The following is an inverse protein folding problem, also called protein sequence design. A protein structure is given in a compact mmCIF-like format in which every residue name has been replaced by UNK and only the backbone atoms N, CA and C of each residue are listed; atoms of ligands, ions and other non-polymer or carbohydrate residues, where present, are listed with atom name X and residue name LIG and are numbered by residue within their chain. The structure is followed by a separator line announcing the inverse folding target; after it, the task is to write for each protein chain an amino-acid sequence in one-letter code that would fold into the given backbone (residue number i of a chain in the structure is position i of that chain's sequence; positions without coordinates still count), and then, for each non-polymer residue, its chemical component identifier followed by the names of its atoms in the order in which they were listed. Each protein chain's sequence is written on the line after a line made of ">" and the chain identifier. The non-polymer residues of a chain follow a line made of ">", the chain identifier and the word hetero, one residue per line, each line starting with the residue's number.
data_IF_329755735898
#
_entry.id   IF_329755735898
#
_cell.length_a   1.000
_cell.length_b   1.000
_cell.length_c   1.000
_cell.angle_alpha   90.00
_cell.angle_beta   90.00
_cell.angle_gamma   90.00
#
_symmetry.space_group_name_H-M   'P 1'
#
loop_
_entity.id
_entity.type
_entity.pdbx_description
1 polymer ?
#
# COMPACT_ATOMS: atom_id res chain seq x y z
N UNK A 1 39.40 40.38 11.75
CA UNK A 1 39.65 39.09 10.92
C UNK A 1 38.39 38.49 11.25
N UNK A 2 37.90 38.14 10.19
CA UNK A 2 36.57 37.47 9.48
C UNK A 2 36.92 35.95 9.60
N UNK A 3 36.58 34.93 10.49
CA UNK A 3 36.42 33.50 10.35
C UNK A 3 35.49 33.32 8.95
N UNK A 4 35.98 33.03 8.22
CA UNK A 4 35.11 31.47 7.05
C UNK A 4 34.61 30.45 8.03
N UNK A 5 33.19 30.08 7.06
CA UNK A 5 32.72 28.88 7.34
C UNK A 5 33.75 28.09 7.12
N UNK A 6 33.61 27.20 8.55
CA UNK A 6 33.76 25.57 8.50
C UNK A 6 33.58 24.81 7.37
N UNK A 7 34.46 24.11 6.90
CA UNK A 7 33.80 23.35 5.29
C UNK A 7 32.84 21.90 6.04
N UNK A 8 31.99 21.73 5.48
CA UNK A 8 30.87 21.18 5.66
C UNK A 8 31.62 19.70 5.54
N UNK A 9 31.57 18.81 6.34
CA UNK A 9 32.30 17.44 6.17
C UNK A 9 31.81 16.74 5.19
N UNK A 10 32.55 16.37 4.28
CA UNK A 10 32.34 15.83 3.17
C UNK A 10 32.47 14.40 3.45
N UNK A 11 31.45 13.51 4.05
CA UNK A 11 31.60 12.04 4.28
C UNK A 11 32.04 11.44 3.57
N UNK A 12 32.52 10.41 3.82
CA UNK A 12 33.51 9.55 3.44
C UNK A 12 33.60 8.85 2.36
N UNK A 13 33.79 8.91 1.46
CA UNK A 13 33.72 8.91 -0.33
C UNK A 13 34.06 7.21 -0.22
N UNK A 14 32.71 6.63 -0.80
CA UNK A 14 32.57 5.22 -1.32
C UNK A 14 31.81 4.21 -0.55
N UNK A 15 31.07 4.81 0.19
CA UNK A 15 29.88 3.43 0.88
C UNK A 15 29.20 2.92 0.42
N UNK A 16 29.20 1.89 0.12
CA UNK A 16 29.05 0.29 -0.31
C UNK A 16 27.52 0.84 -0.45
N UNK A 17 26.25 1.05 -1.13
CA UNK A 17 24.87 0.95 -0.83
C UNK A 17 24.53 -0.23 -0.19
N UNK A 18 23.69 0.06 1.13
CA UNK A 18 22.94 -0.71 1.78
C UNK A 18 22.13 -1.73 0.40
N UNK A 19 22.61 -2.84 0.50
CA UNK A 19 20.86 -3.84 0.16
C UNK A 19 19.95 -3.72 1.34
N UNK A 20 18.51 -3.66 0.68
CA UNK A 20 17.33 -3.69 1.62
C UNK A 20 16.75 -4.95 1.37
N UNK A 21 16.19 -5.75 3.15
CA UNK A 21 15.09 -7.01 2.60
C UNK A 21 13.88 -6.96 3.54
N UNK A 22 12.96 -7.66 2.83
CA UNK A 22 11.43 -7.92 3.50
C UNK A 22 11.51 -8.87 4.73
N UNK A 23 12.07 -8.39 6.20
CA UNK A 23 11.91 -9.31 6.85
C UNK A 23 10.32 -9.92 7.50
N UNK A 24 9.58 -8.71 7.44
CA UNK A 24 8.19 -9.02 8.07
C UNK A 24 7.15 -8.24 7.17
N UNK A 25 5.94 -9.23 7.10
CA UNK A 25 4.52 -9.17 6.72
C UNK A 25 3.11 -8.86 7.47
N UNK A 26 2.61 -7.73 7.23
CA UNK A 26 0.97 -7.23 8.15
C UNK A 26 0.48 -6.54 7.37
N UNK A 27 -0.67 -7.87 7.03
CA UNK A 27 -2.05 -7.11 6.27
C UNK A 27 -3.38 -7.62 6.42
N UNK A 28 -3.95 -6.84 6.60
CA UNK A 28 -5.48 -6.41 6.71
C UNK A 28 -6.06 -5.89 5.94
N UNK A 29 -6.90 -7.51 5.04
CA UNK A 29 -7.83 -7.07 3.85
C UNK A 29 -9.11 -7.58 3.61
N UNK A 30 -9.67 -7.14 2.58
CA UNK A 30 -10.76 -8.11 2.76
C UNK A 30 -10.85 -9.61 2.68
N UNK A 31 -10.37 -9.59 2.14
CA UNK A 31 -9.66 -11.34 2.02
C UNK A 31 -8.87 -12.21 2.83
N UNK A 32 -8.48 -11.64 3.97
CA UNK A 32 -7.84 -12.39 5.16
C UNK A 32 -7.31 -11.51 5.67
N UNK A 33 -7.11 -11.55 7.29
CA UNK A 33 -6.05 -11.30 8.20
C UNK A 33 -4.78 -11.73 8.45
N UNK A 34 -3.99 -11.06 8.49
CA UNK A 34 -2.25 -11.51 8.10
C UNK A 34 -2.28 -11.97 6.72
N UNK A 35 -0.68 -12.17 6.23
CA UNK A 35 0.25 -12.17 5.03
C UNK A 35 -0.14 -13.35 4.61
N UNK A 36 -0.66 -14.57 5.52
CA UNK A 36 -1.15 -16.00 5.03
C UNK A 36 -2.10 -16.16 4.74
N UNK A 37 -3.08 -15.71 4.97
CA UNK A 37 -4.38 -15.96 4.67
C UNK A 37 -4.99 -15.10 3.64
N UNK A 38 -4.26 -14.06 3.85
CA UNK A 38 -4.31 -12.80 2.46
C UNK A 38 -3.79 -13.74 1.28
N UNK A 39 -3.15 -14.20 1.22
CA UNK A 39 -2.13 -14.72 0.38
C UNK A 39 -2.85 -16.05 -0.02
N UNK A 40 -3.25 -17.28 0.82
CA UNK A 40 -4.01 -18.53 -0.22
C UNK A 40 -5.37 -18.06 -0.13
N UNK A 41 -6.25 -16.86 -0.11
CA UNK A 41 -7.30 -16.20 -0.48
C UNK A 41 -6.95 -15.76 -1.89
N UNK A 42 -5.63 -14.86 -1.80
CA UNK A 42 -5.35 -13.95 -3.33
C UNK A 42 -5.25 -15.59 -4.55
N UNK A 43 -4.52 -16.34 -3.92
CA UNK A 43 -3.85 -17.46 -5.18
C UNK A 43 -5.36 -18.52 -5.34
N UNK A 44 -6.57 -18.53 -4.45
CA UNK A 44 -7.33 -18.95 -4.87
C UNK A 44 -8.49 -18.24 -5.29
N UNK A 45 -8.32 -17.09 -6.23
CA UNK A 45 -9.03 -16.42 -6.57
C UNK A 45 -10.24 -15.82 -5.86
N UNK A 46 -10.49 -15.45 -4.46
CA UNK A 46 -11.20 -15.33 -3.65
C UNK A 46 -11.93 -13.76 -3.62
N UNK A 47 -12.68 -13.17 -4.09
CA UNK A 47 -13.18 -11.36 -3.87
C UNK A 47 -13.43 -11.45 -2.65
N UNK A 48 -13.91 -10.16 -2.25
CA UNK A 48 -13.87 -9.38 -1.25
C UNK A 48 -14.84 -8.97 -1.94
N UNK A 49 -15.68 -8.53 -2.35
CA UNK A 49 -16.34 -7.68 -2.98
C UNK A 49 -17.81 -8.17 -2.49
N UNK A 50 -18.59 -7.52 -1.52
CA UNK A 50 -19.85 -7.70 -1.20
C UNK A 50 -20.87 -6.72 -1.15
N UNK A 51 -22.18 -6.98 -0.53
CA UNK A 51 -22.79 -5.68 -0.71
C UNK A 51 -22.36 -4.96 0.72
N UNK A 52 -22.49 -3.33 0.45
CA UNK A 52 -22.03 -2.31 2.21
C UNK A 52 -23.29 -2.91 3.37
N UNK A 53 -22.31 -3.33 4.09
CA UNK A 53 -23.18 -3.46 5.71
C UNK A 53 -22.39 -2.35 6.87
N UNK A 54 -21.78 -1.63 6.54
CA UNK A 54 -21.58 -0.85 7.66
C UNK A 54 -22.44 0.71 7.42
N UNK A 55 -23.12 0.67 6.44
CA UNK A 55 -24.07 2.06 6.48
C UNK A 55 -25.26 1.58 5.30
N UNK A 56 -26.35 2.62 5.21
CA UNK A 56 -27.12 2.34 4.00
C UNK A 56 -27.07 3.11 3.25
N UNK A 57 -26.64 1.73 2.09
CA UNK A 57 -25.72 2.54 0.87
C UNK A 57 -27.06 2.26 -0.16
N UNK A 58 -28.55 2.33 0.00
CA UNK A 58 -29.24 2.74 -0.49
C UNK A 58 -29.41 3.59 -1.65
N UNK A 59 -29.28 5.09 -0.91
CA UNK A 59 -29.22 6.20 -1.76
C UNK A 59 -28.25 6.61 -2.82
N UNK A 60 -27.34 5.12 -2.61
CA UNK A 60 -25.86 5.70 -3.57
C UNK A 60 -26.01 5.17 -4.77
N UNK A 61 -25.36 5.03 -5.74
CA UNK A 61 -25.34 4.21 -7.33
C UNK A 61 -24.24 3.53 -7.36
N UNK A 62 -23.26 3.46 -5.86
CA UNK A 62 -22.51 2.34 -5.88
C UNK A 62 -23.01 2.07 -4.42
N UNK A 63 -23.19 0.06 -4.49
CA UNK A 63 -23.49 -0.29 -3.30
C UNK A 63 -22.95 -1.24 -2.91
N UNK A 64 -22.06 -1.97 -3.28
CA UNK A 64 -20.67 -2.64 -3.41
C UNK A 64 -19.65 -2.37 -2.84
N UNK A 65 -18.58 -2.97 -2.22
CA UNK A 65 -17.31 -2.84 -1.46
C UNK A 65 -16.80 -3.43 -1.11
N UNK A 66 -15.84 -3.77 -0.68
CA UNK A 66 -14.83 -4.30 -0.28
C UNK A 66 -14.69 -4.44 0.86
N UNK A 67 -15.24 -4.58 2.07
CA UNK A 67 -14.90 -4.15 3.85
C UNK A 67 -14.29 -5.43 4.24
N UNK A 68 -13.53 -4.92 5.65
CA UNK A 68 -13.14 -6.04 6.22
C UNK A 68 -13.80 -6.44 7.03
N UNK A 69 -14.34 -7.86 7.23
CA UNK A 69 -15.70 -8.22 7.99
C UNK A 69 -14.52 -8.96 9.57
N UNK A 70 -15.16 -9.31 10.33
CA UNK A 70 -15.09 -10.15 11.97
C UNK A 70 -13.78 -9.10 12.16
N UNK A 71 -13.43 -8.23 12.23
CA UNK A 71 -11.69 -7.75 12.54
C UNK A 71 -12.23 -7.00 14.02
N UNK A 72 -10.90 -7.13 15.11
CA UNK A 72 -10.89 -6.40 16.69
C UNK A 72 -9.60 -6.32 16.86
N UNK A 73 -9.01 -4.43 16.33
CA UNK A 73 -7.78 -4.52 16.81
C UNK A 73 -7.27 -5.48 18.36
N UNK A 74 -8.06 -5.48 19.11
CA UNK A 74 -7.53 -5.71 20.06
C UNK A 74 -7.01 -7.37 19.73
N UNK A 75 -6.91 -7.85 18.68
CA UNK A 75 -6.75 -9.15 18.91
C UNK A 75 -4.93 -9.59 18.49
N UNK A 76 -4.91 -8.11 17.95
CA UNK A 76 -3.76 -8.10 16.93
C UNK A 76 -2.80 -6.70 18.06
N UNK A 77 -3.37 -6.34 18.56
CA UNK A 77 -2.91 -4.81 19.11
C UNK A 77 -2.89 -5.08 21.18
N UNK A 78 -1.83 -5.02 21.39
CA UNK A 78 -1.79 -4.88 22.90
C UNK A 78 -1.56 -3.37 23.98
N UNK A 79 -1.14 -2.27 22.35
CA UNK A 79 -0.69 -0.94 23.31
C UNK A 79 -1.84 -0.40 23.45
N UNK A 80 -1.61 0.70 23.90
CA UNK A 80 -2.64 1.92 24.44
C UNK A 80 -3.33 2.41 22.87
N UNK A 81 -4.61 2.18 22.84
CA UNK A 81 -5.44 2.63 22.33
C UNK A 81 -6.46 3.69 22.86
N UNK A 82 -6.33 4.96 22.41
CA UNK A 82 -6.89 6.26 22.23
C UNK A 82 -8.17 6.02 22.02
N UNK A 83 -9.18 6.80 23.02
CA UNK A 83 -10.73 6.38 22.67
C UNK A 83 -11.00 7.38 21.31
N UNK A 84 -9.90 8.07 20.95
CA UNK A 84 -10.52 9.00 19.47
C UNK A 84 -10.21 8.34 18.49
N UNK A 85 -9.71 6.98 18.62
CA UNK A 85 -9.46 6.20 17.28
C UNK A 85 -10.35 5.14 17.26
N UNK A 86 -11.24 4.78 18.54
CA UNK A 86 -11.96 3.82 18.32
C UNK A 86 -12.98 3.63 17.51
N UNK A 87 -13.03 4.78 16.63
CA UNK A 87 -13.88 4.76 15.51
C UNK A 87 -13.63 4.76 14.31
N UNK A 88 -11.78 5.14 14.41
CA UNK A 88 -11.24 5.07 13.15
C UNK A 88 -11.32 4.15 12.72
N UNK A 89 -11.24 3.28 11.82
CA UNK A 89 -11.26 2.03 11.16
C UNK A 89 -9.60 1.63 10.50
N UNK A 90 -9.44 3.24 9.81
CA UNK A 90 -7.95 2.75 9.38
C UNK A 90 -6.18 2.91 10.29
N UNK A 91 -7.21 3.90 11.56
CA UNK A 91 -5.92 4.02 12.48
C UNK A 91 -6.01 1.73 13.23
N UNK A 92 -7.41 1.62 13.27
CA UNK A 92 -6.98 0.23 14.52
C UNK A 92 -6.39 -0.41 12.73
N UNK A 93 -6.42 -0.46 11.51
CA UNK A 93 -6.16 -1.17 10.79
C UNK A 93 -4.91 -1.86 10.34
N UNK A 94 -4.32 -0.38 10.96
CA UNK A 94 -2.23 0.04 11.01
C UNK A 94 -1.98 -0.41 11.60
N UNK A 95 -2.46 -0.38 13.09
CA UNK A 95 -1.90 -1.08 14.24
C UNK A 95 -1.89 -2.28 14.69
N UNK A 96 -3.09 -2.86 14.22
CA UNK A 96 -2.84 -4.43 13.68
C UNK A 96 -2.30 -5.20 12.36
N UNK A 97 -2.29 -4.42 11.81
CA UNK A 97 -1.13 -5.31 10.42
C UNK A 97 0.48 -4.43 10.99
N UNK A 98 0.62 -3.13 11.86
CA UNK A 98 1.96 -3.30 12.13
C UNK A 98 2.24 -4.43 13.37
N UNK A 99 1.25 -4.73 14.02
CA UNK A 99 1.46 -6.03 14.97
C UNK A 99 1.66 -7.18 14.19
N UNK A 100 1.18 -7.87 13.43
CA UNK A 100 1.54 -8.83 12.41
C UNK A 100 2.71 -8.96 11.98
N UNK A 101 3.20 -7.30 11.11
CA UNK A 101 4.69 -7.71 10.84
C UNK A 101 5.65 -7.39 11.54
N UNK A 102 5.57 -7.00 12.53
CA UNK A 102 6.58 -7.46 13.59
C UNK A 102 6.91 -8.49 14.31
N UNK A 103 5.60 -9.42 14.60
CA UNK A 103 5.99 -10.57 14.89
C UNK A 103 6.46 -11.34 13.90
N UNK A 104 5.94 -11.46 12.47
CA UNK A 104 6.54 -12.10 11.59
C UNK A 104 7.77 -11.77 11.27
N UNK A 105 8.49 -10.71 11.36
CA UNK A 105 9.90 -10.34 11.24
C UNK A 105 10.63 -11.10 12.95
N UNK A 106 10.06 -11.26 13.66
CA UNK A 106 10.39 -11.76 15.11
C UNK A 106 11.61 -10.58 15.50
N UNK A 107 11.39 -8.98 15.50
CA UNK A 107 11.57 -7.90 16.05
C UNK A 107 11.03 -7.72 17.44
N UNK A 108 10.02 -8.42 17.18
CA UNK A 108 9.22 -8.01 18.71
C UNK A 108 10.04 -9.05 19.96
N UNK A 109 9.99 -9.23 20.95
CA UNK A 109 10.44 -9.99 22.42
C UNK A 109 9.46 -9.50 23.20
N UNK A 110 9.30 -10.50 24.01
CA UNK A 110 8.30 -10.36 25.64
C UNK A 110 8.20 -8.81 26.41
N UNK A 111 9.17 -7.72 25.58
CA UNK A 111 8.98 -6.33 26.22
C UNK A 111 9.00 -5.88 25.06
N UNK A 112 8.33 -4.73 25.41
CA UNK A 112 7.93 -4.09 23.95
C UNK A 112 8.65 -3.04 23.53
N UNK A 113 10.14 -2.77 23.73
CA UNK A 113 10.85 -2.29 22.44
C UNK A 113 11.62 -3.46 21.49
N UNK A 114 11.99 -2.72 20.57
CA UNK A 114 12.63 -3.52 19.59
C UNK A 114 14.14 -3.81 20.17
N UNK A 115 14.83 -5.11 19.88
CA UNK A 115 16.09 -5.18 20.14
C UNK A 115 17.42 -4.51 19.17
N UNK A 116 16.79 -2.92 18.89
CA UNK A 116 17.44 -2.22 18.17
C UNK A 116 17.93 -1.24 18.49
N UNK A 117 18.89 -0.04 18.04
CA UNK A 117 19.17 1.02 18.50
C UNK A 117 17.90 1.73 18.26
N UNK A 118 17.35 2.85 19.41
CA UNK A 118 15.83 3.31 18.64
C UNK A 118 15.59 4.29 17.98
N UNK A 119 17.37 5.16 17.75
CA UNK A 119 17.68 6.00 16.32
C UNK A 119 17.67 5.67 15.17
N UNK A 120 18.17 4.37 15.31
CA UNK A 120 18.41 3.79 13.91
C UNK A 120 16.77 3.14 13.68
N UNK A 121 15.64 3.03 13.86
CA UNK A 121 14.21 2.90 13.82
C UNK A 121 13.33 4.02 13.16
N UNK A 122 12.76 3.72 12.30
CA UNK A 122 12.19 4.52 11.62
C UNK A 122 10.85 4.09 10.94
N UNK A 123 9.69 4.90 11.39
CA UNK A 123 8.36 4.70 10.64
C UNK A 123 7.89 5.63 9.68
N UNK A 124 7.52 4.95 8.34
CA UNK A 124 6.89 5.76 7.37
C UNK A 124 5.78 5.01 7.19
N UNK A 125 4.44 6.17 7.36
CA UNK A 125 3.29 5.31 7.17
C UNK A 125 2.93 6.26 5.80
N UNK A 126 2.24 5.30 5.21
CA UNK A 126 1.11 6.09 3.58
C UNK A 126 -0.12 6.14 3.96
N UNK A 127 -0.79 7.32 4.02
CA UNK A 127 -2.06 7.50 4.46
C UNK A 127 -2.99 8.33 3.74
N UNK A 128 -4.10 8.03 3.19
CA UNK A 128 -5.61 8.67 2.32
C UNK A 128 -5.63 10.19 2.71
N UNK A 129 -6.84 10.04 2.66
CA UNK A 129 -7.45 11.82 2.80
C UNK A 129 -7.83 11.08 4.43
N UNK A 130 -7.55 12.17 5.91
CA UNK A 130 -8.14 12.45 6.90
C UNK A 130 -9.92 12.83 6.94
N UNK A 131 -10.81 11.70 7.09
CA UNK A 131 -11.87 11.86 7.14
C UNK A 131 -12.29 12.66 8.78
N UNK A 132 -13.03 14.07 8.46
CA UNK A 132 -13.53 14.51 9.55
C UNK A 132 -14.50 14.18 10.22
N UNK A 133 -14.78 13.33 11.62
CA UNK A 133 -16.01 12.84 11.36
C UNK A 133 -17.04 13.10 10.97
N UNK A 134 -18.43 12.34 10.34
CA UNK A 134 -19.47 13.09 10.16
C UNK A 134 -20.34 13.32 11.07
N UNK A 135 -20.71 13.05 12.72
CA UNK A 135 -20.60 13.86 13.55
C UNK A 135 -20.51 15.12 13.81
N UNK A 136 -19.23 15.58 13.73
CA UNK A 136 -18.15 16.90 13.62
C UNK A 136 -18.95 17.42 12.41
N UNK A 137 -19.01 17.04 11.12
CA UNK A 137 -20.00 17.88 10.09
C UNK A 137 -21.08 18.23 10.21
N UNK A 138 -22.00 17.31 10.65
CA UNK A 138 -23.18 17.35 10.77
C UNK A 138 -23.60 18.64 12.38
N UNK A 139 -22.48 18.67 13.22
CA UNK A 139 -22.97 19.35 14.36
C UNK A 139 -22.23 21.06 13.74
N UNK A 140 -21.90 20.78 12.52
CA UNK A 140 -21.76 22.31 11.91
C UNK A 140 -22.17 22.49 11.09
N UNK A 141 -23.34 21.94 10.45
CA UNK A 141 -24.27 21.82 9.63
C UNK A 141 -25.60 22.96 9.84
N UNK A 142 -26.08 24.20 9.92
CA UNK A 142 -26.96 25.10 10.12
C UNK A 142 -28.26 24.01 9.65
N UNK A 143 -29.38 24.53 9.74
CA UNK A 143 -30.72 24.04 9.20
C UNK A 143 -31.09 24.15 7.84
N UNK A 144 -29.76 25.25 7.28
CA UNK A 144 -30.37 24.81 5.61
C UNK A 144 -29.06 24.27 5.26
N UNK A 145 -28.27 23.59 5.69
CA UNK A 145 -27.18 23.11 5.31
C UNK A 145 -25.74 23.34 5.05
N UNK A 146 -25.23 24.74 5.50
CA UNK A 146 -24.28 25.87 4.96
C UNK A 146 -23.33 25.45 6.61
N UNK A 147 -22.25 25.40 6.28
CA UNK A 147 -20.87 25.16 7.05
C UNK A 147 -21.04 26.26 8.16
N UNK A 148 -21.45 26.15 8.91
CA UNK A 148 -21.65 27.72 10.18
C UNK A 148 -20.32 27.13 11.13
N UNK A 149 -19.11 28.05 10.80
CA UNK A 149 -17.98 28.15 11.75
C UNK A 149 -18.65 28.63 12.70
N UNK A 150 -18.46 27.99 14.21
CA UNK A 150 -18.90 28.48 15.56
C UNK A 150 -18.32 29.70 15.74
N UNK A 151 -18.86 31.02 16.23
CA UNK A 151 -18.49 31.74 16.52
C UNK A 151 -17.24 32.12 17.65
N UNK A 152 -16.12 31.98 17.41
CA UNK A 152 -15.19 32.00 18.75
C UNK A 152 -15.72 32.59 19.89
N UNK A 153 -16.98 33.88 20.19
CA UNK A 153 -17.53 34.40 21.11
C UNK A 153 -18.77 33.79 21.70
N UNK A 154 -19.56 32.86 20.91
CA UNK A 154 -20.96 32.45 21.61
C UNK A 154 -20.16 30.83 22.29
N UNK A 155 -19.74 31.17 23.47
CA UNK A 155 -19.53 29.59 24.41
C UNK A 155 -19.72 28.44 23.29
N UNK A 156 -18.57 28.36 22.64
CA UNK A 156 -18.70 27.06 21.84
C UNK A 156 -18.11 25.77 22.60
N UNK A 157 -19.35 24.87 22.94
CA UNK A 157 -19.30 23.37 23.77
C UNK A 157 -19.36 22.68 22.54
N UNK A 158 -19.50 22.47 21.01
CA UNK A 158 -19.63 21.64 20.61
C UNK A 158 -18.52 21.31 19.84
N UNK A 159 -17.39 21.85 19.71
CA UNK A 159 -16.23 21.07 19.09
C UNK A 159 -15.01 21.03 20.19
N UNK A 160 -14.39 19.80 20.33
CA UNK A 160 -13.12 19.70 21.34
C UNK A 160 -12.13 20.09 19.96
N UNK A 161 -11.47 21.60 20.17
CA UNK A 161 -10.51 21.91 20.11
C UNK A 161 -9.36 21.38 19.58
N UNK A 162 -9.53 20.15 19.88
CA UNK A 162 -7.91 19.22 20.28
C UNK A 162 -8.50 18.46 18.87
N UNK A 163 -9.58 17.37 19.06
CA UNK A 163 -9.93 16.72 17.72
C UNK A 163 -10.36 17.95 16.13
N UNK A 164 -10.04 18.94 15.74
CA UNK A 164 -10.04 19.20 15.10
C UNK A 164 -8.27 19.81 14.51
N UNK A 165 -7.72 19.45 15.45
CA UNK A 165 -5.99 19.63 15.06
C UNK A 165 -5.38 18.21 15.46
N UNK A 166 -5.88 17.12 15.92
CA UNK A 166 -5.27 16.27 15.70
C UNK A 166 -5.37 15.33 14.63
N UNK A 167 -4.73 14.96 13.68
CA UNK A 167 -4.61 14.38 12.68
C UNK A 167 -5.20 12.93 12.71
N UNK A 168 -5.72 12.03 12.17
CA UNK A 168 -5.57 10.60 12.92
C UNK A 168 -4.38 9.76 12.61
N UNK A 169 -4.25 10.07 11.13
CA UNK A 169 -2.85 9.79 11.06
C UNK A 169 -1.87 10.27 11.40
N UNK A 170 -1.26 11.46 11.89
CA UNK A 170 -0.41 11.74 12.67
C UNK A 170 0.01 11.11 14.14
N UNK A 171 -1.73 10.89 14.86
CA UNK A 171 -1.74 10.08 16.17
C UNK A 171 -1.61 8.34 15.84
N UNK A 172 -1.44 7.81 14.47
CA UNK A 172 -0.65 6.40 14.53
C UNK A 172 0.47 6.30 14.70
N UNK A 173 1.20 7.48 13.86
CA UNK A 173 2.74 7.22 13.82
C UNK A 173 3.53 7.21 15.10
N UNK A 174 2.58 8.45 15.97
CA UNK A 174 2.89 8.70 17.47
C UNK A 174 2.75 7.69 18.08
N UNK A 175 1.66 6.88 18.63
CA UNK A 175 1.34 6.09 18.98
C UNK A 175 2.20 4.68 18.72
N UNK A 176 2.92 4.33 17.22
CA UNK A 176 3.49 3.31 17.06
C UNK A 176 5.24 4.19 17.73
N UNK A 177 5.67 5.28 17.21
CA UNK A 177 6.40 5.40 18.07
C UNK A 177 6.75 4.91 19.81
N UNK A 178 5.80 5.85 20.39
CA UNK A 178 5.72 5.90 21.49
C UNK A 178 5.81 4.39 22.21
N UNK A 179 4.64 3.55 21.99
CA UNK A 179 4.53 1.99 21.67
C UNK A 179 5.81 1.09 22.10
N UNK A 180 6.57 1.66 20.88
CA UNK A 180 7.72 0.39 20.14
C UNK A 180 9.41 1.72 20.79
N UNK A 181 9.43 2.51 21.51
CA UNK A 181 9.90 3.06 21.94
C UNK A 181 11.04 3.85 20.99
N UNK A 182 10.49 3.95 19.58
CA UNK A 182 11.22 4.61 18.10
C UNK A 182 11.40 6.08 18.56
N UNK A 183 12.64 6.70 18.31
CA UNK A 183 13.13 7.57 18.58
C UNK A 183 13.62 8.36 16.74
N UNK A 184 13.74 7.28 16.03
CA UNK A 184 14.51 7.48 14.86
C UNK A 184 12.97 8.60 13.87
N UNK A 185 13.17 8.36 12.71
CA UNK A 185 12.45 9.57 11.81
C UNK A 185 10.68 8.57 11.76
N UNK A 186 10.10 9.17 12.25
CA UNK A 186 8.85 8.95 11.95
C UNK A 186 7.92 9.69 10.61
N UNK A 187 7.12 9.38 9.74
CA UNK A 187 6.62 10.27 9.11
C UNK A 187 5.28 9.90 8.62
N UNK A 188 4.43 10.20 7.77
CA UNK A 188 3.31 10.12 7.50
C UNK A 188 3.55 10.06 5.80
N UNK A 189 3.06 9.82 4.65
CA UNK A 189 2.78 9.72 3.51
C UNK A 189 1.57 10.17 2.85
N UNK A 190 1.32 11.05 2.27
CA UNK A 190 0.14 11.17 1.46
C UNK A 190 0.45 11.50 -0.06
N UNK A 191 -0.10 10.78 -0.76
CA UNK A 191 0.40 10.79 -2.33
C UNK A 191 -1.08 9.67 -2.88
N UNK A 192 -2.37 9.98 -1.99
CA UNK A 192 -3.61 8.99 -2.50
C UNK A 192 -3.24 8.08 -3.31
N UNK A 193 -3.70 6.84 -3.73
CA UNK A 193 -3.59 5.55 -4.42
C UNK A 193 -1.96 5.45 -4.21
N UNK A 194 -1.22 6.26 -4.66
CA UNK A 194 0.60 5.92 -4.53
C UNK A 194 1.14 6.12 -3.43
N UNK A 195 0.37 6.15 -1.91
CA UNK A 195 0.65 6.48 -0.80
C UNK A 195 1.69 5.71 -0.29
N UNK A 196 1.02 4.44 -0.32
CA UNK A 196 1.54 3.01 0.50
C UNK A 196 2.74 2.84 -0.65
N UNK A 197 2.85 2.66 -1.43
CA UNK A 197 4.57 2.62 -2.24
C UNK A 197 5.40 3.38 -2.29
N UNK A 198 5.28 5.00 -1.86
CA UNK A 198 5.61 6.04 -1.88
C UNK A 198 6.46 6.25 0.06
N UNK A 199 5.93 5.37 0.58
CA UNK A 199 6.24 5.18 2.15
C UNK A 199 6.91 4.00 1.60
N UNK A 200 7.06 2.66 1.11
CA UNK A 200 8.07 1.83 1.07
C UNK A 200 9.27 2.38 0.34
N UNK A 201 8.87 3.45 -0.50
CA UNK A 201 10.29 3.92 -1.91
C UNK A 201 10.81 4.77 -0.49
N UNK A 202 10.11 5.32 0.16
CA UNK A 202 10.84 6.39 1.16
C UNK A 202 11.64 5.82 2.52
N UNK A 203 11.05 4.45 3.04
CA UNK A 203 11.74 3.59 3.70
C UNK A 203 12.98 3.12 3.09
N UNK A 204 13.02 2.48 1.99
CA UNK A 204 14.03 2.13 1.08
C UNK A 204 15.17 2.81 1.21
N UNK A 205 15.22 4.40 0.66
CA UNK A 205 16.18 5.10 0.62
C UNK A 205 16.66 5.39 1.90
N UNK A 206 16.17 5.62 2.99
CA UNK A 206 16.22 5.99 4.32
C UNK A 206 17.06 4.51 4.83
N UNK A 207 17.13 3.32 4.66
CA UNK A 207 17.84 1.90 4.54
C UNK A 207 19.15 1.64 3.74
N UNK A 208 18.78 2.52 2.44
CA UNK A 208 19.96 2.43 1.74
C UNK A 208 21.12 3.30 1.88
N UNK A 209 20.69 4.44 1.86
CA UNK A 209 21.76 5.42 2.28
C UNK A 209 22.70 5.37 3.95
N UNK A 210 22.09 4.37 4.83
CA UNK A 210 22.65 3.94 6.13
C UNK A 210 22.18 4.49 7.35
N UNK A 211 21.43 5.82 6.81
CA UNK A 211 20.28 6.55 7.75
C UNK A 211 19.74 5.70 9.30
N UNK A 212 18.77 4.52 8.84
CA UNK A 212 18.90 3.35 9.35
C UNK A 212 18.98 2.01 9.24
N UNK A 213 18.95 1.29 10.20
CA UNK A 213 18.80 -0.40 10.06
C UNK A 213 17.68 -0.94 9.62
N UNK A 214 16.79 -0.43 10.70
CA UNK A 214 15.09 -0.99 10.44
C UNK A 214 13.87 0.00 10.14
N UNK A 215 12.74 -0.20 9.62
CA UNK A 215 12.21 0.56 8.88
C UNK A 215 10.67 0.24 8.95
N UNK A 216 9.90 0.01 9.86
CA UNK A 216 8.14 -0.65 9.90
C UNK A 216 7.75 1.15 8.94
N UNK A 217 7.32 -0.06 8.18
CA UNK A 217 6.59 1.13 6.67
C UNK A 217 4.99 0.18 5.81
N UNK A 218 4.85 1.15 5.38
CA UNK A 218 3.15 0.69 4.40
C UNK A 218 2.52 1.57 4.69
N UNK A 219 0.88 1.47 4.39
CA UNK A 219 -0.09 2.14 4.44
C UNK A 219 -1.51 1.93 4.74
N UNK A 220 -2.24 2.23 5.09
CA UNK A 220 -3.75 2.04 5.53
C UNK A 220 -4.51 3.14 4.78
N UNK A 221 -6.21 2.47 4.94
CA UNK A 221 -6.82 3.69 4.27
C UNK A 221 -8.52 2.62 4.71
N UNK A 222 -9.11 3.38 4.87
CA UNK A 222 -10.71 3.27 4.65
C UNK A 222 -11.97 4.16 4.61
N UNK A 223 -11.77 4.67 3.63
CA UNK A 223 -13.07 5.35 2.54
C UNK A 223 -14.58 4.38 2.63
N UNK A 224 -14.48 3.54 3.22
CA UNK A 224 -16.18 2.78 2.99
C UNK A 224 -16.96 3.32 4.30
N UNK A 225 -17.40 4.70 4.06
CA UNK A 225 -18.45 5.55 5.23
C UNK A 225 -19.03 6.13 4.11
N UNK A 226 -20.26 7.19 4.36
CA UNK A 226 -21.40 8.10 3.76
C UNK A 226 -20.31 9.23 2.77
N UNK A 227 -19.35 9.71 3.55
CA UNK A 227 -18.74 10.65 3.22
C UNK A 227 -17.38 9.96 1.87
N UNK A 228 -17.55 9.18 2.27
CA UNK A 228 -15.77 8.92 1.47
C UNK A 228 -16.62 8.15 0.25
N UNK A 229 -17.31 7.49 0.15
CA UNK A 229 -18.17 6.80 -0.98
C UNK A 229 -19.06 7.97 -1.55
N UNK A 230 -19.79 9.46 -0.86
CA UNK A 230 -20.18 10.32 -1.83
C UNK A 230 -18.99 10.65 -2.81
N UNK A 231 -18.07 10.93 -1.63
CA UNK A 231 -16.79 11.83 -2.72
C UNK A 231 -16.04 10.87 -3.97
N UNK A 232 -16.36 9.92 -3.38
CA UNK A 232 -15.35 8.73 -4.51
C UNK A 232 -16.48 8.60 -5.93
N UNK A 233 -18.31 8.54 -5.47
CA UNK A 233 -18.87 8.78 -6.06
C UNK A 233 -18.91 10.03 -7.39
N UNK A 234 -18.31 10.96 -6.54
CA UNK A 234 -18.71 12.23 -7.09
C UNK A 234 -17.93 12.42 -8.23
N UNK A 235 -16.98 11.71 -8.04
CA UNK A 235 -15.31 11.57 -8.96
C UNK A 235 -15.57 10.87 -10.30
N UNK A 236 -16.54 9.98 -10.11
CA UNK A 236 -17.06 9.08 -11.22
C UNK A 236 -16.01 7.93 -11.35
N UNK A 237 -15.48 7.86 -10.11
CA UNK A 237 -14.70 6.69 -10.49
C UNK A 237 -15.03 4.94 -10.00
N UNK A 238 -15.37 5.15 -9.06
CA UNK A 238 -16.48 3.76 -8.52
C UNK A 238 -17.49 3.21 -9.57
N UNK A 239 -17.17 2.26 -9.66
CA UNK A 239 -18.28 0.97 -10.26
C UNK A 239 -19.83 1.45 -9.76
N UNK A 240 -20.55 1.71 -11.08
CA UNK A 240 -22.34 1.47 -10.72
C UNK A 240 -22.88 0.15 -10.85
N UNK A 241 -22.20 -0.68 -11.57
CA UNK A 241 -22.43 -2.10 -11.28
C UNK A 241 -22.67 -3.08 -10.05
N UNK A 242 -23.54 -3.04 -9.58
CA UNK A 242 -23.77 -4.10 -8.49
C UNK A 242 -24.01 -5.07 -8.42
N UNK A 243 -22.90 -5.69 -9.09
CA UNK A 243 -23.11 -7.18 -8.60
C UNK A 243 -22.25 -7.96 -8.30
N UNK A 244 -22.31 -9.01 -6.90
CA UNK A 244 -20.76 -9.06 -6.09
C UNK A 244 -19.81 -9.72 -6.98
N UNK A 245 -18.72 -10.03 -6.58
CA UNK A 245 -18.07 -10.86 -7.06
C UNK A 245 -17.90 -10.91 -8.83
N UNK A 246 -18.15 -9.70 -9.58
CA UNK A 246 -18.43 -9.64 -11.42
C UNK A 246 -18.22 -8.13 -11.32
N UNK A 247 -17.91 -7.04 -10.33
CA UNK A 247 -17.90 -6.02 -10.66
C UNK A 247 -16.38 -5.35 -10.84
N UNK A 248 -15.26 -6.16 -9.87
CA UNK A 248 -13.79 -5.40 -10.11
C UNK A 248 -13.26 -6.63 -11.02
N UNK A 249 -13.43 -6.18 -12.44
CA UNK A 249 -12.70 -6.30 -13.16
C UNK A 249 -11.81 -5.53 -14.25
N UNK A 250 -10.55 -5.51 -13.60
CA UNK A 250 -9.30 -4.50 -14.52
C UNK A 250 -9.13 -5.19 -16.13
N UNK A 251 -8.69 -4.35 -16.93
CA UNK A 251 -8.26 -5.03 -18.58
C UNK A 251 -9.53 -6.07 -19.04
N UNK A 252 -10.70 -6.29 -18.47
CA UNK A 252 -11.69 -6.44 -19.19
C UNK A 252 -12.49 -5.37 -20.01
N UNK A 253 -13.02 -5.71 -21.11
CA UNK A 253 -13.32 -4.92 -22.51
C UNK A 253 -14.73 -4.14 -21.93
N UNK A 254 -15.27 -4.72 -20.60
CA UNK A 254 -16.42 -4.42 -20.26
C UNK A 254 -16.53 -3.69 -18.94
N UNK A 255 -15.06 -3.16 -18.18
CA UNK A 255 -14.57 -2.68 -16.82
C UNK A 255 -15.85 -1.09 -16.67
N UNK A 256 -15.97 -1.13 -15.77
CA UNK A 256 -16.91 0.41 -15.14
C UNK A 256 -16.45 0.93 -13.70
N UNK A 257 -15.56 1.07 -13.76
CA UNK A 257 -14.68 1.59 -12.68
C UNK A 257 -14.51 -0.18 -11.32
N UNK A 258 -13.70 1.05 -10.57
CA UNK A 258 -13.54 0.16 -9.08
C UNK A 258 -14.36 -0.23 -8.35
N UNK A 259 -14.38 -1.25 -7.43
CA UNK A 259 -14.60 -1.63 -6.16
C UNK A 259 -13.57 -0.82 -5.30
N UNK A 260 -14.56 0.15 -4.44
CA UNK A 260 -14.13 0.66 -2.83
C UNK A 260 -13.51 -0.53 -2.12
N UNK A 261 -12.61 -0.73 -1.73
CA UNK A 261 -11.93 -1.41 -0.68
C UNK A 261 -11.36 -0.68 0.78
N UNK A 262 -11.27 -1.66 2.26
CA UNK A 262 -10.53 -0.65 2.33
C UNK A 262 -9.24 -1.86 3.67
N UNK A 263 -8.30 -1.44 4.34
CA UNK A 263 -7.73 -2.21 4.74
C UNK A 263 -6.24 -1.42 5.05
N UNK A 264 -5.16 -2.14 5.42
CA UNK A 264 -3.95 -2.11 5.72
C UNK A 264 -2.69 -2.90 5.34
N UNK A 265 -1.67 -3.03 4.51
CA UNK A 265 -0.53 -3.57 4.36
C UNK A 265 0.87 -2.54 4.85
N UNK A 266 1.22 -3.65 5.73
CA UNK A 266 2.82 -3.27 6.52
C UNK A 266 4.03 -3.92 6.43
N UNK A 267 5.15 -3.77 6.43
CA UNK A 267 6.01 -4.83 6.15
C UNK A 267 7.16 -3.89 7.26
N UNK A 268 7.98 -5.06 7.60
CA UNK A 268 9.59 -4.45 7.83
C UNK A 268 10.24 -4.55 6.81
N UNK A 269 11.23 -3.65 6.60
CA UNK A 269 12.61 -3.59 5.97
C UNK A 269 13.48 -3.13 7.02
N UNK A 270 14.49 -3.95 6.47
CA UNK A 270 15.91 -3.87 7.08
C UNK A 270 16.94 -3.84 6.18
N UNK A 271 18.42 -3.76 6.76
CA UNK A 271 19.28 -3.32 6.29
C UNK A 271 19.94 -5.29 5.61
N UNK A 272 20.49 -5.32 4.82
CA UNK A 272 21.05 -6.69 4.73
C UNK A 272 21.69 -7.24 5.97
N UNK A 273 22.32 -6.13 5.92
CA UNK A 273 24.07 -6.70 6.94
C UNK A 273 22.67 -6.44 8.64
N UNK A 274 21.82 -5.74 8.69
CA UNK A 274 21.65 -5.85 10.15
C UNK A 274 20.73 -7.56 10.06
N UNK A 275 19.75 -7.56 9.14
CA UNK A 275 19.11 -8.88 9.21
C UNK A 275 19.84 -10.09 8.96
N UNK A 276 21.13 -10.26 8.66
CA UNK A 276 21.84 -11.34 9.01
C UNK A 276 22.80 -11.35 10.25
N UNK A 277 23.05 -10.49 10.69
CA UNK A 277 23.53 -9.88 12.35
C UNK A 277 22.73 -10.42 13.34
N UNK A 278 21.57 -10.67 13.05
CA UNK A 278 20.44 -11.04 13.89
C UNK A 278 19.95 -12.37 13.17
N UNK A 279 20.39 -13.14 11.95
CA UNK A 279 19.88 -14.57 11.68
C UNK A 279 18.53 -14.38 10.93
N UNK A 280 17.93 -13.23 10.35
CA UNK A 280 16.33 -13.19 10.10
C UNK A 280 16.60 -13.85 8.99
N UNK A 281 15.55 -14.75 9.03
CA UNK A 281 15.27 -15.28 7.48
C UNK A 281 14.75 -13.47 6.71
N UNK A 282 14.34 -13.69 5.39
CA UNK A 282 13.51 -12.59 4.37
C UNK A 282 12.86 -13.32 3.32
N UNK A 283 12.19 -12.40 2.93
CA UNK A 283 11.25 -12.83 1.66
C UNK A 283 11.78 -12.00 0.39
N UNK A 284 11.78 -11.30 0.64
CA UNK A 284 12.56 -10.62 -0.92
C UNK A 284 13.74 -9.44 -0.80
N UNK A 285 14.17 -9.07 -1.16
CA UNK A 285 15.30 -7.46 -1.64
C UNK A 285 13.87 -6.87 -2.19
N UNK A 286 14.61 -5.30 -1.68
CA UNK A 286 13.80 -4.30 -2.37
C UNK A 286 15.34 -3.58 -3.08
N UNK A 287 15.00 -3.69 -4.47
CA UNK A 287 16.18 -3.67 -5.24
C UNK A 287 16.11 -2.57 -5.65
N UNK A 288 15.11 -1.32 -6.20
CA UNK A 288 14.99 -0.68 -6.48
C UNK A 288 13.25 0.41 -6.09
N UNK A 289 13.10 1.82 -6.64
CA UNK A 289 12.29 2.37 -6.68
C UNK A 289 12.07 3.75 -6.83
N UNK A 290 11.35 3.67 -8.37
CA UNK A 290 11.00 5.00 -9.20
C UNK A 290 9.84 5.70 -8.80
N UNK A 291 9.40 6.79 -9.21
CA UNK A 291 8.43 7.69 -8.76
C UNK A 291 8.58 9.09 -9.84
N UNK A 292 7.73 9.46 -9.80
CA UNK A 292 7.47 10.85 -11.14
C UNK A 292 6.03 11.39 -10.94
N UNK A 293 5.44 12.26 -11.54
CA UNK A 293 4.07 13.18 -11.73
C UNK A 293 3.16 13.05 -12.57
N UNK A 294 2.34 12.84 -13.07
CA UNK A 294 2.10 13.03 -14.64
C UNK A 294 1.88 14.21 -15.58
N UNK A 295 1.83 15.29 -14.43
CA UNK A 295 1.62 16.52 -14.58
C UNK A 295 0.98 17.25 -15.66
N UNK A 296 -0.59 16.40 -15.75
CA UNK A 296 -1.33 16.44 -16.54
C UNK A 296 -2.83 17.15 -16.42
N UNK A 297 -3.83 16.27 -15.66
CA UNK A 297 -5.10 16.48 -15.20
C UNK A 297 -4.75 16.26 -13.94
N UNK A 298 -5.88 16.46 -13.18
CA UNK A 298 -6.03 16.30 -11.94
C UNK A 298 -6.98 14.99 -11.54
N UNK A 299 -7.34 14.56 -12.67
CA UNK A 299 -8.02 13.22 -12.03
C UNK A 299 -7.65 11.99 -13.47
N UNK A 300 -7.25 12.62 -14.36
CA UNK A 300 -7.11 11.74 -15.51
C UNK A 300 -5.59 11.79 -15.56
N UNK A 301 -5.35 10.20 -16.03
CA UNK A 301 -4.12 10.03 -16.35
C UNK A 301 -3.07 10.65 -17.99
N UNK A 302 -2.03 10.96 -18.36
CA UNK A 302 -1.54 10.76 -19.30
C UNK A 302 -1.98 10.23 -20.22
N UNK A 303 -2.46 10.63 -21.12
CA UNK A 303 -3.12 9.64 -22.59
C UNK A 303 -2.09 8.65 -23.14
N UNK A 304 -1.08 9.15 -23.08
CA UNK A 304 0.41 8.63 -23.69
C UNK A 304 1.07 7.53 -22.27
N UNK A 305 0.84 7.60 -21.38
CA UNK A 305 1.37 6.72 -19.85
C UNK A 305 2.65 7.44 -19.85
N UNK A 306 3.07 8.68 -20.16
CA UNK A 306 3.99 8.54 -19.99
C UNK A 306 4.61 9.61 -18.01
N UNK A 307 4.02 9.64 -17.44
CA UNK A 307 4.47 9.49 -16.08
C UNK A 307 4.72 8.29 -15.53
N UNK A 308 3.64 7.54 -15.82
CA UNK A 308 3.69 5.99 -15.82
C UNK A 308 5.14 5.36 -16.06
N UNK A 309 4.94 5.25 -17.41
CA UNK A 309 6.68 4.69 -18.02
C UNK A 309 7.78 5.69 -17.52
N UNK A 310 7.59 7.45 -16.89
CA UNK A 310 8.71 7.14 -16.10
C UNK A 310 9.46 7.03 -15.04
N UNK A 311 8.12 6.61 -13.92
CA UNK A 311 8.06 5.81 -13.07
C UNK A 311 8.77 4.76 -12.81
N UNK A 312 8.54 3.34 -13.88
CA UNK A 312 8.90 2.04 -14.13
C UNK A 312 10.80 2.61 -14.54
N UNK A 313 10.73 2.74 -15.32
CA UNK A 313 12.42 3.00 -16.07
C UNK A 313 13.27 3.58 -14.85
N UNK A 314 12.85 4.67 -13.83
CA UNK A 314 13.27 5.02 -12.70
C UNK A 314 13.48 3.83 -12.04
N UNK A 315 12.61 3.60 -11.25
CA UNK A 315 12.40 1.89 -11.05
C UNK A 315 13.57 0.79 -11.53
N UNK A 316 13.58 0.77 -12.27
CA UNK A 316 14.33 -0.71 -13.27
C UNK A 316 15.51 0.20 -12.75
N UNK A 317 15.92 1.49 -13.21
CA UNK A 317 17.30 1.85 -13.25
C UNK A 317 17.60 2.36 -12.04
N UNK A 318 17.21 2.68 -10.99
CA UNK A 318 17.71 2.44 -9.80
C UNK A 318 18.09 0.73 -9.04
N UNK A 319 17.38 0.05 -9.72
CA UNK A 319 17.33 -1.33 -9.39
C UNK A 319 19.01 -2.29 -10.47
N UNK A 320 19.64 -1.61 -11.23
CA UNK A 320 19.91 -2.10 -12.57
C UNK A 320 19.25 -3.29 -12.81
N UNK A 321 18.40 -3.01 -13.25
CA UNK A 321 17.68 -4.23 -13.64
C UNK A 321 17.35 -3.65 -15.11
N UNK A 322 17.65 -4.61 -16.47
CA UNK A 322 16.77 -4.50 -17.77
C UNK A 322 15.83 -5.12 -17.89
N UNK A 323 14.22 -4.75 -18.59
CA UNK A 323 13.39 -4.90 -18.86
C UNK A 323 12.86 -6.73 -19.30
N UNK A 324 14.00 -6.95 -20.08
CA UNK A 324 13.80 -8.56 -20.63
C UNK A 324 13.97 -9.21 -18.76
N UNK A 325 14.50 -8.71 -17.76
CA UNK A 325 14.83 -9.49 -16.37
C UNK A 325 13.67 -9.57 -15.50
N UNK A 326 12.43 -8.83 -15.80
CA UNK A 326 11.01 -8.99 -15.02
C UNK A 326 10.69 -9.97 -15.76
N UNK A 327 10.02 -10.37 -14.78
CA UNK A 327 8.92 -12.00 -15.18
C UNK A 327 7.65 -11.50 -14.68
N UNK A 328 7.35 -10.10 -13.84
CA UNK A 328 5.95 -9.99 -13.41
C UNK A 328 5.88 -8.22 -12.67
N UNK A 329 4.70 -8.10 -13.53
CA UNK A 329 3.81 -6.64 -13.08
C UNK A 329 2.48 -6.92 -12.42
N UNK A 330 2.94 -6.49 -11.35
CA UNK A 330 1.33 -6.37 -10.41
C UNK A 330 0.92 -4.95 -10.79
N UNK A 331 0.28 -5.02 -11.60
CA UNK A 331 -0.53 -3.60 -12.23
C UNK A 331 -1.57 -2.83 -10.98
N UNK A 332 -1.41 -1.70 -11.36
CA UNK A 332 -2.11 -0.45 -10.42
C UNK A 332 -3.74 -1.18 -11.04
N UNK A 333 -4.07 -1.57 -11.98
CA UNK A 333 -4.98 -2.37 -12.27
C UNK A 333 -6.46 -2.02 -11.75
N UNK A 334 -7.15 -0.75 -12.06
CA UNK A 334 -8.00 -0.34 -11.30
C UNK A 334 -9.29 -0.99 -11.93
N UNK A 335 -9.64 -1.22 -13.25
CA UNK A 335 -10.54 -1.35 -13.54
C UNK A 335 -11.23 -0.29 -14.32
N UNK A 336 -10.80 0.91 -14.15
CA UNK A 336 -11.29 2.35 -15.17
C UNK A 336 -11.20 1.93 -16.54
N UNK A 337 -11.56 2.17 -16.89
CA UNK A 337 -11.42 2.78 -18.48
C UNK A 337 -10.27 3.19 -18.86
N UNK A 338 -9.83 4.22 -18.21
CA UNK A 338 -8.84 5.14 -18.60
C UNK A 338 -7.22 4.75 -18.06
N UNK A 339 -7.56 4.41 -16.93
CA UNK A 339 -6.06 3.56 -16.14
C UNK A 339 -5.57 2.56 -16.96
N UNK A 340 -6.35 1.37 -17.15
CA UNK A 340 -6.11 0.04 -17.69
C UNK A 340 -5.41 0.23 -18.97
N UNK A 341 -5.78 1.00 -19.55
CA UNK A 341 -5.66 1.54 -21.31
C UNK A 341 -4.32 2.20 -21.24
N UNK A 342 -4.10 3.19 -20.08
CA UNK A 342 -2.90 3.77 -20.28
C UNK A 342 -1.79 3.05 -19.33
N UNK A 343 -2.16 1.98 -18.46
CA UNK A 343 -1.24 1.38 -18.40
C UNK A 343 -0.47 0.36 -19.13
N UNK A 344 -1.54 -0.29 -19.61
CA UNK A 344 -0.88 -0.93 -20.93
C UNK A 344 -0.13 -0.30 -21.64
N UNK A 345 -0.15 1.26 -22.35
CA UNK A 345 0.33 1.48 -23.07
C UNK A 345 1.79 2.31 -22.69
N UNK A 346 1.98 2.60 -21.22
CA UNK A 346 3.01 2.24 -20.25
C UNK A 346 3.58 1.33 -20.21
N UNK A 347 3.38 0.10 -20.15
CA UNK A 347 4.16 -0.87 -19.81
C UNK A 347 4.73 -1.51 -21.13
N UNK A 348 3.87 -1.41 -22.10
CA UNK A 348 4.55 -1.44 -23.56
C UNK A 348 5.82 -0.97 -23.93
N UNK A 349 5.69 0.72 -23.67
CA UNK A 349 6.82 1.58 -23.77
C UNK A 349 7.81 1.40 -23.15
N UNK A 350 7.68 0.72 -21.72
CA UNK A 350 9.14 0.22 -21.34
C UNK A 350 9.89 -0.83 -21.13
N UNK A 351 8.81 -1.76 -21.53
CA UNK A 351 9.11 -3.49 -22.20
C UNK A 351 9.72 -4.14 -23.22
N UNK A 352 8.48 -2.70 -24.24
CA UNK A 352 9.08 -2.87 -25.74
C UNK A 352 8.84 -4.69 -25.88
N UNK A 353 9.80 -5.14 -26.76
CA UNK A 353 9.73 -6.26 -27.20
C UNK A 353 9.18 -7.85 -25.61
N UNK A 354 10.08 -7.25 -24.97
CA UNK A 354 9.41 -8.26 -23.60
C UNK A 354 8.38 -8.09 -23.01
N UNK A 355 7.64 -7.50 -23.29
CA UNK A 355 6.39 -6.92 -22.85
C UNK A 355 5.56 -8.32 -23.47
N UNK A 356 5.98 -9.15 -24.28
CA UNK A 356 5.05 -10.23 -24.74
C UNK A 356 5.06 -11.33 -24.24
N UNK A 357 6.42 -11.06 -23.29
CA UNK A 357 6.53 -12.47 -22.15
C UNK A 357 6.75 -12.26 -21.01
N UNK A 358 5.88 -11.33 -20.70
CA UNK A 358 5.83 -9.95 -19.23
C UNK A 358 4.44 -10.81 -18.70
N UNK A 359 4.07 -10.87 -17.42
CA UNK A 359 3.11 -11.83 -17.12
C UNK A 359 2.71 -10.42 -16.02
N UNK A 360 1.31 -9.92 -16.14
CA UNK A 360 0.58 -8.57 -15.62
C UNK A 360 -0.36 -9.26 -14.80
N UNK A 361 -0.53 -8.98 -13.41
CA UNK A 361 -2.00 -9.63 -12.47
C UNK A 361 -2.10 -8.06 -12.02
N UNK A 362 -3.45 -8.13 -11.60
CA UNK A 362 -4.16 -7.25 -11.15
C UNK A 362 -4.94 -7.48 -9.42
N UNK A 363 -4.53 -7.56 -8.48
CA UNK A 363 -5.00 -7.67 -6.95
C UNK A 363 -6.69 -7.17 -6.76
N UNK A 364 -6.70 -5.77 -7.47
CA UNK A 364 -7.46 -5.23 -7.25
C UNK A 364 -9.25 -6.00 -7.67
N UNK A 365 -9.10 -6.92 -8.53
CA UNK A 365 -9.92 -7.44 -9.28
C UNK A 365 -11.10 -8.09 -7.71
N UNK A 366 -9.64 -8.67 -6.61
CA UNK A 366 -10.42 -9.52 -5.34
C UNK A 366 -9.96 -8.88 -4.39
N UNK A 367 -9.33 -7.75 -4.02
CA UNK A 367 -9.43 -6.97 -2.55
C UNK A 367 -10.15 -5.75 -3.00
N UNK A 368 -10.74 -5.32 -3.94
CA UNK A 368 -10.92 -3.99 -4.30
C UNK A 368 -9.77 -2.92 -4.11
N UNK A 369 -9.86 -1.99 -4.25
CA UNK A 369 -9.16 -0.53 -4.33
C UNK A 369 -9.03 0.05 -3.44
N UNK A 370 -8.09 -0.21 -2.39
CA UNK A 370 -7.73 0.17 -1.38
C UNK A 370 -7.51 1.45 -1.08
N UNK A 371 -7.42 2.27 -1.76
CA UNK A 371 -6.84 3.39 -2.28
C UNK A 371 -5.54 3.87 -1.48
N UNK A 372 -5.35 4.47 -0.71
CA UNK A 372 -3.69 4.86 -0.47
C UNK A 372 -2.97 3.61 0.67
N UNK A 373 -3.90 2.13 1.14
CA UNK A 373 -3.18 1.01 1.49
C UNK A 373 -2.47 0.24 0.45
N UNK A 374 -3.52 0.60 -0.67
CA UNK A 374 -2.95 -0.54 -2.02
C UNK A 374 -1.69 -0.95 -2.36
N UNK A 375 -0.92 0.22 -2.55
CA UNK A 375 0.33 -0.34 -2.73
C UNK A 375 1.39 -0.90 -1.82
N UNK A 376 1.04 -1.23 -0.82
CA UNK A 376 1.85 -1.80 0.11
C UNK A 376 1.02 -2.99 1.09
N UNK A 377 -0.21 -3.59 0.24
CA UNK A 377 -0.96 -4.65 -0.16
C UNK A 377 -0.58 -5.46 -1.21
N UNK A 378 -0.38 -4.87 -2.11
CA UNK A 378 -0.15 -4.94 -3.61
C UNK A 378 1.37 -5.27 -3.29
N UNK A 379 2.66 -4.54 -2.64
CA UNK A 379 3.88 -4.92 -2.80
C UNK A 379 4.02 -6.48 -1.63
N UNK A 380 3.21 -6.82 -0.52
CA UNK A 380 3.29 -7.88 -0.23
C UNK A 380 3.06 -8.37 -0.96
N UNK A 381 1.71 -8.93 -1.82
CA UNK A 381 1.13 -9.97 -2.97
C UNK A 381 3.01 -9.99 -3.83
N UNK A 382 3.25 -8.95 -4.25
CA UNK A 382 4.33 -9.04 -5.05
C UNK A 382 5.85 -9.96 -4.61
N UNK A 383 6.00 -9.48 -3.15
CA UNK A 383 6.68 -10.17 -2.02
C UNK A 383 6.60 -11.56 -2.10
N UNK A 384 5.65 -12.00 -1.92
CA UNK A 384 4.87 -13.42 -1.97
C UNK A 384 4.89 -13.53 -3.04
N UNK A 385 5.06 -13.39 -4.74
CA UNK A 385 4.71 -14.26 -5.50
C UNK A 385 6.67 -14.51 -5.82
N UNK A 386 7.25 -13.60 -5.47
CA UNK A 386 8.47 -13.97 -5.57
C UNK A 386 9.26 -14.38 -4.83
N UNK A 387 8.71 -15.07 -3.88
CA UNK A 387 9.28 -15.58 -3.09
C UNK A 387 8.58 -17.28 -3.05
N UNK A 388 7.27 -17.40 -3.77
CA UNK A 388 6.59 -18.83 -4.17
C UNK A 388 6.65 -19.16 -5.37
N UNK A 389 6.99 -18.44 -6.50
CA UNK A 389 7.14 -18.67 -7.87
C UNK A 389 5.37 -18.99 -8.27
N UNK A 390 4.53 -18.09 -7.56
CA UNK A 390 3.20 -18.41 -8.09
C UNK A 390 2.44 -16.67 -8.32
N UNK A 391 1.97 -16.70 -8.89
CA UNK A 391 1.02 -15.22 -9.67
C UNK A 391 -0.53 -15.32 -9.34
N UNK A 392 -0.55 -14.73 -8.45
CA UNK A 392 -2.21 -14.38 -8.26
C UNK A 392 -2.69 -14.04 -9.53
N UNK A 393 -4.53 -14.58 -9.66
CA UNK A 393 -5.31 -14.24 -10.56
C UNK A 393 -5.82 -12.82 -10.81
N UNK A 394 -5.84 -12.08 -12.07
CA UNK A 394 -6.79 -11.23 -12.29
C UNK A 394 -8.44 -11.77 -12.56
N UNK A 395 -9.07 -11.90 -11.38
CA UNK A 395 -10.19 -12.60 -11.51
C UNK A 395 -11.23 -11.57 -12.36
N UNK A 396 -12.27 -11.72 -12.70
CA UNK A 396 -14.05 -11.09 -13.22
C UNK A 396 -13.33 -11.03 -14.73
N UNK A 397 -11.93 -10.75 -15.31
CA UNK A 397 -11.83 -10.60 -16.81
C UNK A 397 -12.39 -12.01 -17.94
N UNK A 398 -12.90 -10.99 -18.53
CA UNK A 398 -13.88 -12.11 -19.09
C UNK A 398 -14.19 -12.11 -20.90
N UNK A 399 -13.83 -10.62 -21.30
CA UNK A 399 -13.91 -10.32 -22.47
C UNK A 399 -12.50 -9.62 -22.63
N UNK A 400 -11.49 -10.00 -23.57
CA UNK A 400 -10.82 -9.27 -23.76
C UNK A 400 -11.01 -7.55 -24.60
N UNK A 401 -9.86 -7.15 -24.30
CA UNK A 401 -10.17 -5.26 -24.42
C UNK A 401 -8.81 -5.28 -25.73
N UNK A 402 -8.88 -5.01 -26.36
CA UNK A 402 -8.19 -4.61 -27.92
C UNK A 402 -7.35 -3.93 -27.38
N UNK A 403 -6.98 -2.84 -26.61
CA UNK A 403 -6.79 -1.47 -25.80
C UNK A 403 -5.68 -2.44 -24.71
N UNK A 404 -6.23 -3.23 -24.31
CA UNK A 404 -5.16 -4.18 -22.94
C UNK A 404 -4.99 -5.40 -23.27
N UNK A 405 -4.12 -6.03 -24.24
CA UNK A 405 -3.35 -6.87 -25.02
C UNK A 405 -2.48 -7.81 -24.43
N UNK A 406 -2.03 -7.72 -23.18
CA UNK A 406 -1.19 -8.24 -22.42
C UNK A 406 -1.33 -9.29 -21.74
N UNK A 407 -0.78 -10.36 -21.19
CA UNK A 407 -1.43 -11.72 -20.40
C UNK A 407 -1.49 -11.09 -19.09
N UNK A 408 -2.65 -10.92 -19.00
CA UNK A 408 -3.67 -10.53 -17.29
C UNK A 408 -3.30 -11.23 -16.26
N UNK A 409 -3.30 -13.18 -16.59
CA UNK A 409 -3.15 -14.29 -15.66
C UNK A 409 -4.86 -14.33 -15.59
N UNK A 410 -6.03 -14.75 -16.19
CA UNK A 410 -7.08 -14.16 -16.52
C UNK A 410 -7.54 -15.78 -15.40
N UNK A 411 -8.10 -15.41 -14.04
CA UNK A 411 -8.70 -16.21 -13.56
C UNK A 411 -8.31 -17.42 -12.76
N UNK A 412 -7.18 -17.98 -12.75
CA UNK A 412 -6.24 -18.87 -12.18
C UNK A 412 -5.01 -18.54 -11.82
N UNK A 413 -4.50 -18.79 -10.67
CA UNK A 413 -3.24 -18.67 -10.16
C UNK A 413 -2.06 -19.51 -11.20
N UNK A 414 -0.75 -18.58 -11.58
CA UNK A 414 -0.11 -19.57 -12.48
C UNK A 414 1.23 -19.29 -11.48
N UNK A 415 1.80 -20.58 -11.81
CA UNK A 415 3.12 -21.37 -10.86
C UNK A 415 4.29 -20.30 -12.35
N UNK A 416 5.00 -19.83 -11.79
CA UNK A 416 5.88 -19.21 -12.53
C UNK A 416 7.00 -18.68 -11.79
N UNK A 417 8.72 -19.20 -12.30
CA UNK A 417 9.26 -18.63 -11.64
C UNK A 417 9.93 -16.76 -11.69
N UNK A 418 8.88 -16.55 -10.89
CA UNK A 418 9.33 -14.93 -10.84
C UNK A 418 10.46 -14.53 -10.11
N UNK A 419 12.12 -14.22 -10.56
CA UNK A 419 12.79 -13.85 -10.07
C UNK A 419 12.55 -12.32 -9.69
N UNK A 420 12.59 -11.34 -10.31
CA UNK A 420 12.19 -9.62 -10.50
C UNK A 420 11.01 -9.36 -10.78
N UNK A 421 10.39 -8.83 -9.94
CA UNK A 421 8.93 -8.18 -10.15
C UNK A 421 8.73 -6.68 -9.84
N UNK A 422 7.93 -5.94 -10.58
CA UNK A 422 7.56 -4.51 -10.26
C UNK A 422 6.53 -4.28 -9.81
N UNK A 423 5.92 -3.87 -9.07
CA UNK A 423 4.62 -3.00 -8.72
C UNK A 423 3.73 -1.89 -8.66
N UNK A 424 3.10 -1.34 -9.51
CA UNK A 424 2.48 -0.07 -9.94
C UNK A 424 1.33 0.51 -8.71
N UNK A 425 1.77 1.72 -8.30
CA UNK A 425 0.82 2.53 -8.05
C UNK A 425 0.78 4.00 -8.05
N UNK A 426 -0.59 4.45 -9.15
CA UNK A 426 -0.62 5.45 -9.65
C UNK A 426 -2.37 5.86 -8.79
N UNK A 427 -1.49 7.20 -8.44
CA UNK A 427 -2.70 7.98 -7.70
C UNK A 427 -3.32 9.09 -8.34
N UNK A 428 -4.55 8.82 -8.13
CA UNK A 428 -5.36 10.52 -8.58
C UNK A 428 -4.02 12.05 -8.37
N UNK A 429 -4.40 13.04 -9.16
CA UNK A 429 -3.15 13.90 -9.31
C UNK A 429 -2.21 13.60 -10.07
N UNK A 430 -1.79 12.69 -10.26
CA UNK A 430 -0.57 12.12 -11.07
C UNK A 430 0.44 11.35 -10.60
N UNK A 431 0.77 11.35 -9.04
CA UNK A 431 1.49 10.42 -8.82
C UNK A 431 1.80 8.99 -9.23
N UNK A 432 3.12 9.03 -9.37
CA UNK A 432 3.34 7.58 -9.50
C UNK A 432 4.55 6.97 -8.68
N UNK A 433 4.91 5.19 -8.00
CA UNK A 433 5.43 4.90 -6.97
C UNK A 433 5.46 3.38 -7.71
N UNK A 434 6.32 3.01 -8.56
CA UNK A 434 6.91 1.37 -8.65
C UNK A 434 7.72 0.91 -7.68
N UNK A 435 7.67 0.31 -6.52
CA UNK A 435 8.81 -0.28 -6.30
C UNK A 435 9.48 -1.79 -6.77
N UNK A 436 10.41 -1.70 -7.00
CA UNK A 436 10.98 -3.00 -7.79
C UNK A 436 11.50 -4.35 -6.64
N UNK A 437 11.04 -5.66 -6.51
CA UNK A 437 11.45 -6.76 -5.91
C UNK A 437 12.36 -6.99 -6.71
N UNK A 438 13.27 -7.85 -5.94
CA UNK A 438 14.39 -9.30 -6.19
C UNK A 438 14.05 -10.34 -5.33
N UNK A 439 14.35 -11.44 -6.23
CA UNK A 439 14.64 -12.48 -5.10
C UNK A 439 16.20 -12.55 -4.57
N UNK A 440 16.49 -12.13 -3.34
CA UNK A 440 17.38 -12.32 -2.42
C UNK A 440 18.08 -13.78 -2.83
N UNK A 441 19.66 -13.41 -2.96
CA UNK A 441 20.53 -14.69 -3.37
C UNK A 441 20.22 -15.62 -1.77
N UNK A 442 20.08 -16.79 -1.66
CA UNK A 442 19.92 -18.00 -0.65
C UNK A 442 20.94 -17.05 -0.12
N UNK A 443 20.85 -17.15 1.10
CA UNK A 443 22.15 -17.69 2.79
C UNK A 443 22.88 -18.73 1.89
N UNK A 444 23.48 -19.26 1.76
CA UNK A 444 23.84 -20.59 1.55
C UNK A 444 24.27 -20.84 3.12
N UNK A 445 23.74 -22.29 3.18
CA UNK A 445 23.53 -23.34 4.05
C UNK A 445 22.48 -22.78 5.20
N UNK A 446 20.94 -23.47 4.64
CA UNK A 446 20.26 -24.03 5.93
C UNK A 446 18.99 -24.40 4.45
N UNK A 447 18.28 -25.22 5.10
CA UNK A 447 17.01 -26.28 4.06
C UNK A 447 15.98 -24.98 4.35
N UNK A 448 15.15 -25.21 3.56
CA UNK A 448 13.36 -24.46 3.82
C UNK A 448 12.79 -25.14 4.85
N UNK A 449 12.33 -25.18 5.85
CA UNK A 449 11.84 -25.27 6.73
C UNK A 449 10.19 -26.04 6.05
N UNK A 450 9.96 -27.12 5.32
CA UNK A 450 9.02 -27.26 4.77
C UNK A 450 7.88 -26.79 5.75
N UNK A 451 6.89 -26.20 5.14
CA UNK A 451 5.47 -25.73 5.70
C UNK A 451 4.81 -26.42 5.67
N UNK A 452 5.12 -27.63 7.07
CA UNK A 452 4.77 -28.54 7.00
C UNK A 452 2.94 -27.90 7.79
N UNK A 453 2.10 -28.43 6.97
CA UNK A 453 0.44 -27.54 8.11
C UNK A 453 0.20 -28.57 9.22
N UNK A 454 -0.44 -27.42 10.18
CA UNK A 454 -1.25 -27.92 11.21
C UNK A 454 -2.28 -27.16 10.95
N UNK A 455 -3.70 -27.30 10.74
CA UNK A 455 -4.71 -26.40 10.87
C UNK A 455 -4.96 -26.07 12.27
#
# INVERSE_FOLDING_TARGET
>A
MAGGPDPVDAGPAGDAVNRVVVTGLGAVTPIGLGHREFWANLVAGRSGEAPITLFDASALPTRIAAEVADFAVSDYWDGPFPAELHADRQARFALAACAMALADSALTSAGRSLPVDPDRVGLVLGAGLGLVRMTDIANHLDPSGRFALPSPLAGATAIDPVSLIRDPQDLVVGLLAAHLGVTGPATVVTSACAAGAHAIGTAFRLLRCGRLDVVLCGAMDSMINPLGMAGLVALGAPSTDNLPGRTGRPFDATRTGFVVGEGAGMVVLETEAHARARSAPWYAEVAGFGRSLDAHRFTEPHPAGAGAALAMRAALADADVRPEQVQLVNAHGTATLLNDRVETIAIKHVFGSAATDLVVTANKSMTGHLIAACGAVEFISTVLSVRTGTVPPTVNYRHRDAECDLDYVPGTARQLPVRVALTNSFGLGGPKGPPVGGRAARPRNKPVREWGGAY
#
